data_IF_469331797871
#
_entry.id   IF_469331797871
#
_cell.length_a   1.000
_cell.length_b   1.000
_cell.length_c   1.000
_cell.angle_alpha   90.00
_cell.angle_beta   90.00
_cell.angle_gamma   90.00
#
_symmetry.space_group_name_H-M   'P 1'
#
loop_
_entity.id
_entity.type
_entity.pdbx_description
1 polymer ?
#
# COMPACT_ATOMS: atom_id res chain seq x y z
N UNK A 1 15.80 -13.97 7.25
CA UNK A 1 15.15 -13.20 6.23
C UNK A 1 15.60 -13.68 4.88
N UNK A 2 15.31 -14.74 3.92
CA UNK A 2 15.90 -14.55 2.37
C UNK A 2 15.51 -13.07 1.61
N UNK A 3 16.28 -12.72 0.94
CA UNK A 3 16.19 -11.79 -0.18
C UNK A 3 15.77 -12.76 -1.14
N UNK A 4 14.64 -12.95 -1.60
CA UNK A 4 13.90 -13.21 -2.97
C UNK A 4 14.78 -12.40 -4.21
N UNK A 5 15.62 -13.35 -4.42
CA UNK A 5 16.23 -13.14 -6.19
C UNK A 5 15.39 -12.34 -6.58
N UNK A 6 15.64 -10.74 -7.53
CA UNK A 6 15.22 -10.09 -8.18
C UNK A 6 14.66 -10.79 -9.42
N UNK A 7 13.45 -11.85 -9.50
CA UNK A 7 13.32 -12.10 -10.83
C UNK A 7 12.52 -11.57 -12.02
N UNK A 8 12.85 -10.11 -11.54
CA UNK A 8 12.47 -9.30 -12.92
C UNK A 8 13.10 -8.63 -13.35
N UNK A 9 14.85 -9.10 -13.09
CA UNK A 9 16.21 -8.52 -14.08
C UNK A 9 15.98 -8.03 -15.25
N UNK A 10 15.45 -8.59 -15.85
CA UNK A 10 15.14 -8.40 -17.07
C UNK A 10 14.45 -7.47 -17.59
N UNK A 11 13.70 -6.30 -16.67
CA UNK A 11 12.99 -5.19 -17.05
C UNK A 11 13.90 -4.28 -16.38
N UNK A 12 13.67 -3.23 -16.93
CA UNK A 12 14.37 -2.36 -16.46
C UNK A 12 13.77 -1.68 -14.84
N UNK A 13 14.49 -1.22 -13.52
CA UNK A 13 13.96 -0.69 -12.49
C UNK A 13 12.92 0.08 -12.60
N UNK A 14 13.43 1.23 -13.05
CA UNK A 14 12.78 2.53 -13.54
C UNK A 14 10.93 2.44 -14.11
N UNK A 15 10.85 1.05 -15.03
CA UNK A 15 9.60 0.49 -15.93
C UNK A 15 8.97 -0.04 -14.52
N UNK A 16 9.40 -1.11 -13.81
CA UNK A 16 9.00 -1.64 -12.57
C UNK A 16 8.70 -0.76 -11.44
N UNK A 17 9.20 0.16 -11.30
CA UNK A 17 8.70 1.19 -10.25
C UNK A 17 7.33 1.75 -10.83
N UNK A 18 7.06 2.23 -12.19
CA UNK A 18 6.30 3.24 -12.86
C UNK A 18 4.89 2.25 -13.12
N UNK A 19 4.82 0.75 -13.40
CA UNK A 19 4.29 -0.19 -12.99
C UNK A 19 3.61 -0.30 -11.86
N UNK A 20 4.07 -0.36 -10.92
CA UNK A 20 4.02 -0.48 -9.47
C UNK A 20 3.14 0.84 -8.77
N UNK A 21 3.71 2.28 -9.26
CA UNK A 21 3.33 3.44 -9.32
C UNK A 21 1.88 3.23 -10.16
N UNK A 22 1.67 2.90 -10.87
CA UNK A 22 0.29 3.06 -11.85
C UNK A 22 -0.66 1.97 -11.20
N UNK A 23 -0.01 0.89 -10.91
CA UNK A 23 -1.15 -0.08 -10.10
C UNK A 23 -1.67 0.42 -8.41
N UNK A 24 -0.74 1.51 -7.65
CA UNK A 24 -1.19 1.60 -6.46
C UNK A 24 -2.23 2.96 -6.72
N UNK A 25 -1.94 3.84 -7.57
CA UNK A 25 -2.68 4.97 -7.78
C UNK A 25 -4.08 4.94 -8.78
N UNK A 26 -4.41 3.87 -9.57
CA UNK A 26 -5.12 3.51 -10.79
C UNK A 26 -5.90 2.18 -10.58
N UNK A 27 -5.11 1.72 -9.44
CA UNK A 27 -5.95 0.11 -9.59
C UNK A 27 -6.34 -0.50 -10.40
N UNK A 28 -5.61 -0.57 -11.78
CA UNK A 28 -6.02 -1.25 -12.97
C UNK A 28 -6.17 -2.67 -12.69
N UNK A 29 -6.79 -3.88 -13.90
CA UNK A 29 -6.47 -4.85 -13.46
C UNK A 29 -5.09 -5.59 -13.99
N UNK A 30 -4.81 -6.76 -13.33
CA UNK A 30 -3.34 -7.40 -13.26
C UNK A 30 -3.52 -7.74 -14.78
N UNK A 31 -4.13 -8.51 -15.85
CA UNK A 31 -4.17 -8.81 -17.07
C UNK A 31 -3.91 -7.64 -18.32
N UNK A 32 -4.52 -6.27 -18.01
CA UNK A 32 -3.86 -5.48 -18.59
C UNK A 32 -2.52 -4.61 -18.39
N UNK A 33 -2.21 -4.52 -17.36
CA UNK A 33 -1.00 -4.71 -16.99
C UNK A 33 0.23 -5.67 -17.11
N UNK A 34 -0.07 -6.68 -16.92
CA UNK A 34 0.59 -7.56 -17.81
C UNK A 34 0.89 -7.62 -19.80
N UNK A 35 -0.27 -7.43 -19.84
CA UNK A 35 0.05 -7.24 -21.42
C UNK A 35 0.53 -6.00 -21.94
N UNK A 36 0.05 -4.67 -21.28
CA UNK A 36 1.20 -2.97 -21.58
C UNK A 36 2.51 -2.98 -20.91
N UNK A 37 2.66 -3.84 -20.27
CA UNK A 37 4.44 -4.11 -19.88
C UNK A 37 5.17 -5.25 -20.17
N UNK A 38 4.41 -6.43 -20.82
CA UNK A 38 4.87 -7.47 -21.30
C UNK A 38 5.30 -8.07 -20.27
N UNK A 39 4.48 -8.63 -18.97
CA UNK A 39 4.91 -9.65 -18.30
C UNK A 39 3.74 -10.61 -17.87
N UNK A 40 4.08 -11.66 -17.67
CA UNK A 40 3.27 -12.96 -17.18
C UNK A 40 1.98 -11.92 -15.92
N UNK A 41 0.69 -12.13 -16.34
CA UNK A 41 -0.44 -12.40 -15.14
C UNK A 41 -0.03 -12.63 -14.12
N UNK A 42 0.71 -13.67 -13.71
CA UNK A 42 1.43 -14.10 -12.37
C UNK A 42 2.46 -13.71 -11.89
N UNK A 43 3.28 -13.12 -12.76
CA UNK A 43 4.42 -11.72 -12.02
C UNK A 43 4.42 -10.72 -11.70
N UNK A 44 2.99 -9.65 -12.09
CA UNK A 44 2.29 -8.81 -11.36
C UNK A 44 2.79 -8.18 -10.08
N UNK A 45 1.57 -9.96 -9.66
CA UNK A 45 1.43 -9.54 -8.18
C UNK A 45 2.84 -10.02 -7.17
N UNK A 46 3.41 -10.47 -7.91
CA UNK A 46 5.29 -10.71 -7.32
C UNK A 46 6.20 -9.69 -7.58
N UNK A 47 5.95 -8.94 -8.48
CA UNK A 47 6.64 -7.81 -8.42
C UNK A 47 6.12 -6.58 -7.32
N UNK A 48 5.29 -6.56 -7.79
CA UNK A 48 4.40 -5.59 -6.63
C UNK A 48 4.26 -5.92 -5.31
N UNK A 49 4.44 -7.23 -4.72
CA UNK A 49 5.13 -7.54 -3.29
C UNK A 49 6.98 -6.85 -2.93
N UNK A 50 7.18 -7.51 -4.37
CA UNK A 50 8.89 -6.94 -4.48
C UNK A 50 9.09 -5.67 -3.93
N UNK A 51 7.95 -4.38 -4.99
CA UNK A 51 8.41 -3.15 -4.59
C UNK A 51 7.80 -3.05 -3.58
N UNK A 52 6.47 -3.28 -3.00
CA UNK A 52 5.97 -2.54 -1.95
C UNK A 52 7.29 -3.17 0.07
N UNK A 53 8.11 -4.03 -0.36
CA UNK A 53 8.43 -4.16 0.58
C UNK A 53 9.91 -3.57 0.82
N UNK A 54 10.57 -3.46 -0.85
CA UNK A 54 11.77 -2.21 -0.48
C UNK A 54 11.69 -1.09 -0.30
N UNK A 55 9.75 -0.11 -0.70
CA UNK A 55 9.57 1.12 -0.70
C UNK A 55 9.58 0.58 1.19
N UNK A 56 8.58 0.33 1.91
CA UNK A 56 8.62 -0.12 3.24
C UNK A 56 9.69 -0.05 3.69
N UNK A 57 11.05 -0.77 3.12
CA UNK A 57 12.29 -0.28 4.39
C UNK A 57 13.10 0.85 3.81
N UNK A 58 12.66 1.44 3.01
CA UNK A 58 13.51 2.93 2.29
C UNK A 58 12.32 4.10 3.15
N UNK A 59 11.31 3.68 3.35
CA UNK A 59 10.38 4.61 3.85
C UNK A 59 9.65 4.89 5.15
N UNK A 60 10.13 3.50 5.57
CA UNK A 60 9.95 3.44 7.49
C UNK A 60 10.30 4.35 8.45
N UNK A 61 11.02 5.38 7.65
CA UNK A 61 12.09 6.44 8.62
C UNK A 61 11.09 7.39 8.80
N UNK A 62 9.93 7.66 7.37
CA UNK A 62 9.45 8.44 7.72
C UNK A 62 7.56 8.06 9.08
N UNK A 63 8.13 8.37 9.50
CA UNK A 63 6.86 8.07 10.68
C UNK A 63 5.14 9.26 10.25
N UNK A 64 5.05 8.49 9.63
CA UNK A 64 3.72 9.18 8.78
C UNK A 64 2.21 8.81 9.92
N UNK A 65 2.28 7.85 10.61
CA UNK A 65 1.75 7.75 11.73
C UNK A 65 2.31 8.09 13.02
N UNK A 66 1.12 9.25 13.79
CA UNK A 66 1.78 9.28 15.48
C UNK A 66 2.12 8.10 16.45
N UNK A 67 2.58 8.47 17.26
CA UNK A 67 2.45 7.11 18.07
C UNK A 67 1.52 6.64 18.71
N UNK A 68 1.42 5.77 19.73
CA UNK A 68 -0.50 5.67 20.30
C UNK A 68 -0.16 6.52 21.23
N UNK A 69 0.95 6.67 22.04
CA UNK A 69 0.84 7.67 23.24
C UNK A 69 0.16 9.18 22.60
N UNK A 70 0.94 9.63 22.12
CA UNK A 70 1.03 11.03 21.35
C UNK A 70 -0.61 10.91 21.07
N UNK A 71 -1.41 9.89 20.51
CA UNK A 71 -2.89 10.29 20.10
C UNK A 71 -3.47 9.97 21.60
N UNK A 72 -3.40 9.08 22.80
CA UNK A 72 -3.92 9.07 23.76
C UNK A 72 -3.85 10.38 24.63
N UNK A 73 -2.95 10.49 24.17
CA UNK A 73 -2.91 12.33 25.19
C UNK A 73 -3.82 13.52 24.28
N UNK A 74 -3.52 13.55 22.72
CA UNK A 74 -4.49 14.54 21.92
C UNK A 74 -5.58 13.92 21.94
N UNK A 75 -5.97 12.97 21.65
CA UNK A 75 -7.72 12.21 21.24
C UNK A 75 -8.75 13.30 22.54
N UNK A 76 -9.69 13.85 21.95
CA UNK A 76 -11.21 14.56 22.29
C UNK A 76 -11.61 13.64 23.37
N UNK A 77 -11.36 13.63 24.15
CA UNK A 77 -12.76 13.72 25.43
C UNK A 77 -13.86 12.51 25.01
N UNK A 78 -14.90 12.91 23.83
CA UNK A 78 -16.11 12.57 23.01
C UNK A 78 -15.70 11.14 22.36
N UNK A 79 -13.92 10.82 21.94
CA UNK A 79 -13.58 9.94 21.10
C UNK A 79 -13.53 8.79 22.11
N UNK A 80 -12.69 9.55 23.02
CA UNK A 80 -12.02 8.30 23.97
C UNK A 80 -12.96 7.95 24.70
N UNK A 81 -14.13 8.61 25.17
CA UNK A 81 -15.03 7.63 25.95
C UNK A 81 -15.61 6.38 25.10
N UNK A 82 -15.64 6.35 24.12
CA UNK A 82 -16.35 5.42 22.92
C UNK A 82 -15.35 4.55 22.50
N UNK A 83 -14.10 4.83 22.11
CA UNK A 83 -12.63 4.72 21.38
C UNK A 83 -11.41 4.42 22.32
N UNK A 84 -11.36 4.11 23.37
CA UNK A 84 -10.59 4.26 24.26
C UNK A 84 -9.38 3.89 23.80
N UNK A 85 -9.21 2.94 22.80
CA UNK A 85 -7.87 2.38 22.37
C UNK A 85 -7.94 2.78 20.97
N UNK A 86 -8.59 4.17 20.57
CA UNK A 86 -8.51 4.26 18.93
C UNK A 86 -7.16 4.71 18.53
N UNK A 87 -6.32 4.08 17.58
CA UNK A 87 -4.73 4.72 16.99
C UNK A 87 -4.68 4.53 15.88
N UNK A 88 -6.00 4.73 15.13
CA UNK A 88 -6.43 5.92 13.52
C UNK A 88 -7.31 5.46 12.89
N UNK A 89 -7.70 6.51 12.31
CA UNK A 89 -9.25 6.78 12.23
C UNK A 89 -9.05 6.67 10.11
N UNK A 90 -9.18 5.12 9.68
CA UNK A 90 -8.80 4.99 8.19
C UNK A 90 -10.28 5.72 7.33
N UNK A 91 -10.45 6.93 6.91
CA UNK A 91 -11.20 7.06 6.12
C UNK A 91 -10.84 7.01 4.23
N UNK A 92 -11.30 5.73 4.36
CA UNK A 92 -11.02 5.02 3.12
C UNK A 92 -12.16 4.21 2.39
N UNK A 93 -13.46 4.10 2.77
CA UNK A 93 -14.34 2.98 2.66
C UNK A 93 -15.11 3.92 2.32
N UNK A 94 -15.84 4.51 0.37
CA UNK A 94 -16.91 4.37 0.37
C UNK A 94 -18.20 3.61 -0.09
N UNK A 95 -18.92 3.07 0.61
CA UNK A 95 -19.71 1.51 0.17
C UNK A 95 -20.83 2.33 -0.52
N UNK A 96 -21.32 2.18 -1.75
CA UNK A 96 -22.68 2.62 -2.32
C UNK A 96 -23.57 1.99 -1.39
N UNK A 97 -24.20 2.82 -0.81
CA UNK A 97 -25.22 2.07 -0.06
C UNK A 97 -26.24 2.59 -0.95
N UNK A 98 -26.89 1.54 -1.77
CA UNK A 98 -27.98 1.91 -2.70
C UNK A 98 -28.77 1.96 -1.39
N UNK A 99 -29.92 3.14 -0.96
CA UNK A 99 -31.10 2.92 -0.23
C UNK A 99 -32.33 2.49 -1.48
N UNK A 100 -33.11 1.78 -0.96
CA UNK A 100 -34.00 1.08 -2.11
C UNK A 100 -34.42 2.31 -3.10
#
# INVERSE_FOLDING_TARGET
MMIRTNIFSHIDSEIQLLLVFYKLKQNPVGSLLASDFNISTGGIPELFKFWIKRMYRKFKIIKIWPSKENIQNHMPLSIKQHFPDLVAIADCIEFSTHVP
#
